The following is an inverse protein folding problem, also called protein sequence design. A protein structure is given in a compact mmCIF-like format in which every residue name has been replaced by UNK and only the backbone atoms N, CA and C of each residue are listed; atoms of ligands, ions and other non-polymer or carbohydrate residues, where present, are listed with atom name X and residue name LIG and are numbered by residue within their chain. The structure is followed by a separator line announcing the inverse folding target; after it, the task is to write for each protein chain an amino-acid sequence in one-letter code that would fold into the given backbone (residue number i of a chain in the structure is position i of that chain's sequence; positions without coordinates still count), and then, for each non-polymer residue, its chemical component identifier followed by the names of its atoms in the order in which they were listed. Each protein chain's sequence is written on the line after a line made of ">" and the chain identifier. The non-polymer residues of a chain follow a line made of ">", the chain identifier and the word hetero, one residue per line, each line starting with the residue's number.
data_IF_378712194971
#
_entry.id   IF_378712194971
#
_cell.length_a   1.000
_cell.length_b   1.000
_cell.length_c   1.000
_cell.angle_alpha   90.00
_cell.angle_beta   90.00
_cell.angle_gamma   90.00
#
_symmetry.space_group_name_H-M   'P 1'
#
loop_
_entity.id
_entity.type
_entity.pdbx_description
1 polymer ?
#
# COMPACT_ATOMS: atom_id res chain seq x y z
N UNK A 1 -10.11 -8.94 13.32
CA UNK A 1 -10.48 -7.18 13.48
C UNK A 1 -9.41 -6.59 12.20
N UNK A 2 -9.84 -6.59 10.91
CA UNK A 2 -9.21 -5.95 9.69
C UNK A 2 -8.58 -4.24 10.41
N UNK A 3 -6.92 -4.35 10.63
CA UNK A 3 -6.48 -2.98 10.80
C UNK A 3 -6.93 -2.05 9.93
N UNK A 4 -6.54 -0.73 10.72
CA UNK A 4 -6.29 0.31 10.07
C UNK A 4 -6.16 0.78 8.44
N UNK A 5 -4.97 0.14 8.59
CA UNK A 5 -4.09 0.41 7.07
C UNK A 5 -5.21 -0.67 5.87
N UNK A 6 -5.26 -1.80 6.49
CA UNK A 6 -6.07 -2.69 5.39
C UNK A 6 -7.58 -2.01 4.96
N UNK A 7 -8.33 -1.17 6.05
CA UNK A 7 -9.73 -0.13 5.45
C UNK A 7 -9.36 0.71 4.79
N UNK A 8 -8.14 1.64 5.06
CA UNK A 8 -7.64 3.04 4.24
C UNK A 8 -7.65 1.92 2.87
N UNK A 9 -6.37 0.62 2.80
CA UNK A 9 -6.29 0.43 1.22
C UNK A 9 -7.04 0.09 0.30
N UNK A 10 -8.31 -0.66 1.40
CA UNK A 10 -9.24 -1.25 0.39
C UNK A 10 -10.19 -0.14 -0.13
N UNK A 11 -10.34 1.18 0.62
CA UNK A 11 -10.95 2.20 0.42
C UNK A 11 -10.59 2.62 -0.87
N UNK A 12 -9.15 3.13 -1.30
CA UNK A 12 -7.95 3.44 -1.79
C UNK A 12 -8.82 2.38 -3.42
N UNK A 13 -8.16 1.40 -3.42
CA UNK A 13 -8.48 0.39 -3.90
C UNK A 13 -9.78 0.31 -5.04
N UNK A 14 -10.80 0.66 -4.00
CA UNK A 14 -12.45 0.62 -4.58
C UNK A 14 -12.54 1.93 -5.24
N UNK A 15 -11.55 2.96 -4.66
CA UNK A 15 -11.89 4.22 -5.51
C UNK A 15 -11.25 4.29 -6.70
N UNK A 16 -10.34 2.98 -7.29
CA UNK A 16 -9.49 3.15 -8.15
C UNK A 16 -7.71 4.72 -7.92
N UNK A 17 -7.77 4.96 -6.68
CA UNK A 17 -6.81 6.02 -6.32
C UNK A 17 -5.59 4.96 -6.52
N UNK A 18 -4.90 4.33 -7.41
CA UNK A 18 -3.49 4.55 -7.48
C UNK A 18 -2.40 5.42 -6.97
N UNK A 19 -2.62 6.73 -7.17
CA UNK A 19 -2.13 8.00 -6.74
C UNK A 19 -1.78 8.13 -5.41
N UNK A 20 -2.80 7.52 -4.42
CA UNK A 20 -3.01 7.77 -2.97
C UNK A 20 -2.56 6.65 -2.57
N UNK A 21 -2.85 5.53 -3.36
CA UNK A 21 -1.72 4.33 -2.84
C UNK A 21 -0.50 4.30 -2.70
N UNK A 22 0.25 4.79 -3.91
CA UNK A 22 1.76 5.61 -4.44
C UNK A 22 2.27 6.13 -3.36
N UNK A 23 1.69 8.05 -3.05
CA UNK A 23 1.97 8.76 -1.80
C UNK A 23 1.29 7.73 -0.66
N UNK A 24 0.95 7.08 -0.11
CA UNK A 24 0.98 5.89 1.17
C UNK A 24 1.70 5.23 1.02
N UNK A 25 2.39 5.01 0.35
CA UNK A 25 3.41 3.70 0.25
C UNK A 25 4.47 4.94 0.31
N UNK A 26 5.15 5.83 -0.29
CA UNK A 26 6.31 6.45 -0.23
C UNK A 26 6.05 7.41 0.97
N UNK A 27 5.02 7.66 2.24
CA UNK A 27 5.04 8.38 2.92
C UNK A 27 5.72 6.79 4.01
N UNK A 28 4.82 5.39 3.96
CA UNK A 28 5.59 4.94 4.78
C UNK A 28 7.04 4.56 4.55
N UNK A 29 7.37 3.86 3.58
CA UNK A 29 8.89 3.75 3.14
C UNK A 29 10.17 4.90 3.65
N UNK A 30 9.72 6.20 3.79
CA UNK A 30 10.24 7.20 4.17
C UNK A 30 10.45 6.83 5.65
N UNK A 31 9.12 7.03 6.76
CA UNK A 31 9.26 6.11 7.94
C UNK A 31 10.29 5.25 8.41
N UNK A 32 10.03 4.24 7.56
CA UNK A 32 10.93 2.94 7.70
C UNK A 32 12.02 3.29 7.50
N UNK A 33 12.77 4.24 6.84
CA UNK A 33 14.10 4.54 6.57
C UNK A 33 14.63 5.41 7.42
N UNK A 34 14.01 6.60 7.79
CA UNK A 34 13.82 7.28 8.56
C UNK A 34 14.22 6.79 10.34
N UNK A 35 13.39 5.57 10.65
CA UNK A 35 13.26 4.75 11.62
C UNK A 35 14.65 4.18 11.88
N UNK A 36 15.32 3.35 10.46
CA UNK A 36 16.18 2.62 10.09
C UNK A 36 17.49 3.58 11.02
N UNK A 37 17.25 4.62 10.65
CA UNK A 37 18.45 5.81 10.86
C UNK A 37 18.89 5.92 12.15
N UNK A 38 17.95 5.79 13.10
CA UNK A 38 17.70 6.31 14.64
C UNK A 38 18.62 5.09 15.03
N UNK A 39 19.63 6.12 15.90
CA UNK A 39 20.41 5.37 16.98
C UNK A 39 19.83 5.57 18.51
N UNK A 40 19.93 4.63 19.27
CA UNK A 40 19.76 4.89 20.62
C UNK A 40 18.31 4.71 21.03
N UNK A 41 17.62 3.61 20.48
CA UNK A 41 16.33 2.99 20.90
C UNK A 41 16.17 2.06 20.47
N UNK A 42 15.33 0.90 20.58
CA UNK A 42 14.76 -0.35 19.81
C UNK A 42 13.86 0.03 19.30
N UNK A 43 13.95 0.31 17.74
CA UNK A 43 12.75 0.84 16.70
C UNK A 43 12.24 -0.59 16.15
N UNK A 44 12.75 -1.88 16.56
CA UNK A 44 12.36 -3.42 16.33
C UNK A 44 11.01 -3.34 15.63
N UNK A 45 10.26 -3.05 16.51
CA UNK A 45 8.94 -3.71 16.57
C UNK A 45 7.47 -2.37 16.08
N UNK A 46 8.10 -1.30 16.03
CA UNK A 46 7.55 -0.56 14.95
C UNK A 46 8.14 -0.39 13.87
N UNK A 47 9.42 -0.90 13.30
CA UNK A 47 9.81 -1.12 12.38
C UNK A 47 8.84 -1.95 11.54
N UNK A 48 9.07 -3.52 12.24
CA UNK A 48 8.08 -4.55 12.00
C UNK A 48 7.02 -4.17 11.34
N UNK A 49 5.85 -3.40 12.69
CA UNK A 49 4.43 -2.96 12.24
C UNK A 49 4.51 -2.03 10.79
N UNK A 50 5.69 -1.21 10.36
CA UNK A 50 5.50 -0.46 9.12
C UNK A 50 5.56 -0.90 8.10
N UNK A 51 6.83 -2.46 8.08
CA UNK A 51 6.94 -3.49 7.26
C UNK A 51 5.93 -3.99 7.02
N UNK A 52 4.81 -4.44 7.69
CA UNK A 52 3.45 -5.53 7.46
C UNK A 52 2.76 -4.05 6.93
N UNK A 53 2.59 -2.81 7.05
CA UNK A 53 1.90 -2.02 6.36
C UNK A 53 2.12 -1.71 5.18
N UNK A 54 3.45 -1.77 5.01
CA UNK A 54 3.71 -1.57 3.59
C UNK A 54 3.59 -3.16 2.29
N UNK A 55 3.79 -3.87 3.07
CA UNK A 55 3.36 -5.50 2.64
C UNK A 55 1.86 -5.23 2.15
N UNK A 56 0.96 -4.76 3.53
CA UNK A 56 -0.60 -4.55 2.99
C UNK A 56 -0.74 -3.59 1.20
N UNK A 57 -0.28 -2.44 1.56
CA UNK A 57 -0.32 -1.39 0.56
C UNK A 57 0.03 -2.22 -0.72
N UNK A 58 1.13 -3.08 -0.71
CA UNK A 58 1.70 -3.16 -2.56
C UNK A 58 0.63 -4.65 -2.66
N UNK A 59 0.03 -5.22 -1.80
CA UNK A 59 -0.89 -5.99 -2.18
C UNK A 59 -2.11 -5.46 -2.41
N UNK A 60 -2.35 -4.42 -1.96
CA UNK A 60 -3.86 -3.11 -2.91
C UNK A 60 -3.52 -2.58 -4.16
N UNK A 61 -2.07 -2.38 -4.35
CA UNK A 61 -1.56 -1.74 -5.73
C UNK A 61 -1.63 -2.74 -6.82
N UNK A 62 -1.61 -3.96 -6.24
CA UNK A 62 -1.18 -5.16 -7.28
C UNK A 62 -2.74 -5.66 -7.33
N UNK A 63 -3.49 -5.62 -6.47
CA UNK A 63 -5.28 -5.70 -7.05
C UNK A 63 -5.82 -4.58 -7.67
N UNK A 64 -5.45 -3.54 -7.35
CA UNK A 64 -5.59 -2.32 -8.26
C UNK A 64 -5.48 -2.62 -9.96
N UNK A 65 -4.19 -2.97 -10.30
CA UNK A 65 -3.01 -3.67 -11.31
C UNK A 65 -4.19 -4.44 -12.02
N UNK A 66 -4.22 -5.54 -11.09
CA UNK A 66 -5.01 -6.84 -11.59
C UNK A 66 -6.16 -6.41 -12.19
N UNK A 67 -7.34 -5.60 -11.02
CA UNK A 67 -8.60 -5.20 -11.61
C UNK A 67 -8.41 -4.15 -12.90
N UNK A 68 -7.72 -3.48 -12.82
CA UNK A 68 -8.02 -2.63 -14.13
C UNK A 68 -7.68 -3.41 -15.46
N UNK A 69 -6.39 -4.62 -15.41
CA UNK A 69 -6.60 -5.22 -16.81
C UNK A 69 -7.86 -5.80 -17.30
N UNK A 70 -8.40 -6.18 -15.89
CA UNK A 70 -10.03 -7.22 -16.20
C UNK A 70 -11.07 -6.08 -17.15
N UNK A 71 -11.00 -4.60 -16.52
CA UNK A 71 -11.56 -3.72 -17.52
C UNK A 71 -10.82 -3.71 -18.86
N UNK A 72 -10.43 -3.77 -19.36
CA UNK A 72 -9.64 -3.88 -20.60
C UNK A 72 -10.24 -4.34 -21.30
N UNK A 73 -10.49 -5.61 -21.27
CA UNK A 73 -10.28 -6.87 -22.19
C UNK A 73 -12.69 -7.04 -22.56
N UNK A 74 -13.09 -5.70 -22.57
CA UNK A 74 -14.27 -5.33 -22.95
C UNK A 74 -14.21 -4.86 -24.67
N UNK A 75 -14.60 -6.37 -25.33
CA UNK A 75 -14.44 -6.22 -26.73
C UNK A 75 -15.01 -5.21 -27.74
N UNK A 76 -14.43 -4.76 -28.53
CA UNK A 76 -14.79 -4.02 -29.88
C UNK A 76 -14.17 -5.05 -30.92
N UNK A 77 -15.89 -5.50 -31.42
CA UNK A 77 -15.71 -6.13 -32.67
C UNK A 77 -15.72 -5.00 -33.65
N UNK A 78 -15.00 -4.85 -34.89
CA UNK A 78 -14.98 -3.74 -35.95
C UNK A 78 -15.47 -4.64 -37.16
#
# INVERSE_FOLDING_TARGET
>A
MPSAIEQIVDVYVRLKNRRGLDELMMHRQRLAVDLKSRSGYDFSLPIGQIDEEIAIIEAGLSRLKSGDIAATDDGRPV
#
